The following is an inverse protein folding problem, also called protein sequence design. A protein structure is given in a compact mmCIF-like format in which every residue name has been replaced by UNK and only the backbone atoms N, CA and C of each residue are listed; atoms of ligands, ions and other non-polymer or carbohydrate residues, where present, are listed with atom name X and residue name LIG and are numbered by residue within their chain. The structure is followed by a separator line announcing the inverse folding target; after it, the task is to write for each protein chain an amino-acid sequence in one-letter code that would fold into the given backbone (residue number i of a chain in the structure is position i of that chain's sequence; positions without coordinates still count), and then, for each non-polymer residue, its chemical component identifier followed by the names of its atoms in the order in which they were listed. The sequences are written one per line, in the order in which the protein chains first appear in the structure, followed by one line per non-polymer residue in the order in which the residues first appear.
data_IF_412755044891
#
_entry.id   IF_412755044891
#
_cell.length_a   1.000
_cell.length_b   1.000
_cell.length_c   1.000
_cell.angle_alpha   90.00
_cell.angle_beta   90.00
_cell.angle_gamma   90.00
#
_symmetry.space_group_name_H-M   'P 1'
#
loop_
_entity.id
_entity.type
_entity.pdbx_description
1 polymer ?
#
# COMPACT_ATOMS: atom_id res chain seq x y z
N UNK A 1 7.35 -25.28 -7.02
CA UNK A 1 7.30 -24.01 -7.97
C UNK A 1 5.80 -24.07 -8.01
N UNK A 2 5.50 -22.75 -8.30
CA UNK A 2 4.14 -22.27 -8.27
C UNK A 2 3.94 -21.55 -9.96
N UNK A 3 2.94 -22.80 -10.51
CA UNK A 3 2.65 -22.16 -12.26
C UNK A 3 1.62 -20.97 -11.76
N UNK A 4 1.63 -20.10 -12.81
CA UNK A 4 1.30 -18.89 -13.06
C UNK A 4 -0.35 -18.53 -12.92
N UNK A 5 -1.15 -20.22 -13.45
CA UNK A 5 -2.24 -19.47 -13.82
C UNK A 5 -3.51 -19.27 -12.78
N UNK A 6 -3.35 -19.33 -11.69
CA UNK A 6 -4.24 -18.82 -10.60
C UNK A 6 -3.25 -17.66 -9.81
N UNK A 7 -2.63 -17.11 -9.85
CA UNK A 7 -1.79 -16.16 -8.52
C UNK A 7 -2.19 -14.87 -10.31
N UNK A 8 -1.88 -14.92 -11.83
CA UNK A 8 -2.09 -14.05 -12.69
C UNK A 8 -3.22 -13.75 -12.69
N UNK A 9 -4.52 -14.80 -12.56
CA UNK A 9 -6.17 -14.68 -12.39
C UNK A 9 -6.52 -13.81 -11.53
N UNK A 10 -6.38 -14.39 -10.34
CA UNK A 10 -6.51 -14.07 -8.82
C UNK A 10 -5.83 -12.13 -9.04
N UNK A 11 -4.73 -12.08 -9.32
CA UNK A 11 -4.02 -10.84 -9.37
C UNK A 11 -4.96 -9.99 -9.73
N UNK A 12 -5.42 -10.36 -11.21
CA UNK A 12 -6.04 -9.76 -12.50
C UNK A 12 -7.33 -9.41 -11.68
N UNK A 13 -7.94 -10.48 -11.30
CA UNK A 13 -9.23 -10.14 -10.58
C UNK A 13 -9.57 -9.20 -9.81
N UNK A 14 -8.37 -8.92 -8.71
CA UNK A 14 -8.22 -8.50 -7.71
C UNK A 14 -7.88 -6.89 -8.05
N UNK A 15 -7.25 -6.67 -8.84
CA UNK A 15 -7.00 -5.30 -9.89
C UNK A 15 -8.47 -4.84 -10.55
N UNK A 16 -8.95 -5.63 -11.29
CA UNK A 16 -10.23 -5.17 -11.91
C UNK A 16 -11.77 -4.74 -10.43
N UNK A 17 -11.54 -6.01 -9.60
CA UNK A 17 -12.39 -5.26 -8.50
C UNK A 17 -12.02 -3.51 -7.73
N UNK A 18 -10.79 -3.10 -7.76
CA UNK A 18 -10.06 -2.08 -7.35
C UNK A 18 -10.23 -1.24 -8.09
N UNK A 19 -10.44 -1.63 -9.63
CA UNK A 19 -10.21 -0.49 -11.05
C UNK A 19 -12.04 0.46 -10.68
N UNK A 20 -12.68 -0.80 -10.48
CA UNK A 20 -14.42 -0.51 -10.42
C UNK A 20 -14.65 0.04 -9.37
N UNK A 21 -13.68 -0.44 -8.04
CA UNK A 21 -13.84 0.70 -6.90
C UNK A 21 -13.56 2.50 -7.35
N UNK A 22 -12.40 2.20 -7.45
CA UNK A 22 -12.17 3.93 -8.27
C UNK A 22 -12.75 4.72 -9.25
N UNK A 23 -13.05 3.48 -10.22
CA UNK A 23 -14.16 4.32 -11.22
C UNK A 23 -15.64 4.82 -10.68
N UNK A 24 -16.03 4.05 -9.49
CA UNK A 24 -17.26 4.69 -9.40
C UNK A 24 -17.02 5.67 -8.29
N UNK A 25 -15.94 5.41 -7.34
CA UNK A 25 -15.74 6.63 -6.33
C UNK A 25 -15.34 7.84 -7.14
N UNK A 26 -14.90 8.01 -8.63
CA UNK A 26 -14.71 8.88 -9.10
C UNK A 26 -15.64 9.54 -9.57
N UNK A 27 -16.67 8.69 -9.88
CA UNK A 27 -17.95 9.33 -10.49
C UNK A 27 -18.98 9.94 -9.53
N UNK A 28 -18.39 9.14 -8.55
CA UNK A 28 -19.38 9.97 -7.11
C UNK A 28 -18.72 11.49 -6.86
N UNK A 29 -17.21 11.79 -7.14
CA UNK A 29 -16.62 13.07 -6.69
C UNK A 29 -16.76 14.00 -7.36
N UNK A 30 -17.03 13.05 -9.17
CA UNK A 30 -17.79 14.03 -10.32
C UNK A 30 -16.40 14.01 -11.71
N UNK A 31 -16.29 13.77 -12.29
CA UNK A 31 -15.34 13.40 -13.73
C UNK A 31 -15.42 14.44 -14.62
N UNK A 32 -16.27 15.84 -14.52
CA UNK A 32 -16.78 16.49 -15.39
C UNK A 32 -15.81 17.79 -15.64
N UNK A 33 -15.32 18.21 -16.50
CA UNK A 33 -14.42 19.47 -16.19
C UNK A 33 -15.01 20.78 -16.20
N UNK A 34 -14.86 21.64 -14.94
CA UNK A 34 -15.46 22.47 -14.64
C UNK A 34 -15.03 24.25 -15.39
N UNK A 35 -15.77 25.03 -16.23
CA UNK A 35 -14.90 25.95 -16.87
C UNK A 35 -14.01 26.87 -15.99
N UNK A 36 -14.25 26.75 -15.00
CA UNK A 36 -13.51 28.01 -13.91
C UNK A 36 -12.27 27.44 -12.94
N UNK A 37 -13.08 26.30 -12.32
CA UNK A 37 -12.25 25.35 -11.62
C UNK A 37 -11.58 24.50 -12.09
N UNK A 38 -11.19 23.95 -13.60
CA UNK A 38 -10.35 23.30 -14.06
C UNK A 38 -11.02 21.69 -13.93
N UNK A 39 -10.04 20.44 -14.07
CA UNK A 39 -10.74 19.54 -14.01
C UNK A 39 -11.35 18.83 -12.76
N UNK A 40 -12.37 18.25 -12.19
CA UNK A 40 -12.69 18.12 -11.29
C UNK A 40 -12.19 16.64 -10.46
N UNK A 41 -12.06 16.52 -9.41
CA UNK A 41 -11.40 15.90 -8.30
C UNK A 41 -11.63 14.35 -8.72
N UNK A 42 -12.45 13.99 -9.46
CA UNK A 42 -12.86 12.75 -10.12
C UNK A 42 -12.57 12.85 -11.20
N UNK A 43 -12.11 13.72 -12.02
CA UNK A 43 -11.49 13.43 -13.51
C UNK A 43 -10.30 12.63 -13.70
N UNK A 44 -8.94 13.02 -13.17
CA UNK A 44 -8.08 11.96 -13.24
C UNK A 44 -8.02 10.70 -12.93
N UNK A 45 -8.76 10.14 -11.55
CA UNK A 45 -8.77 9.46 -11.34
C UNK A 45 -9.61 8.17 -11.84
N UNK A 46 -10.97 8.93 -13.02
CA UNK A 46 -11.66 8.11 -13.69
C UNK A 46 -10.89 7.85 -14.82
N UNK A 47 -10.12 8.60 -15.50
CA UNK A 47 -9.41 7.50 -16.58
C UNK A 47 -8.40 6.64 -16.05
N UNK A 48 -7.34 6.91 -15.27
CA UNK A 48 -6.70 6.04 -14.14
C UNK A 48 -7.60 4.59 -14.39
N UNK A 49 -8.23 5.10 -13.57
CA UNK A 49 -9.42 3.83 -13.16
C UNK A 49 -10.10 2.83 -14.57
N UNK A 50 -9.81 3.16 -15.55
CA UNK A 50 -10.61 2.94 -17.04
C UNK A 50 -9.64 2.34 -17.48
N UNK A 51 -8.49 2.81 -17.47
CA UNK A 51 -7.38 2.15 -18.11
C UNK A 51 -6.41 1.19 -17.25
N UNK A 52 -6.54 0.89 -16.13
CA UNK A 52 -6.43 0.24 -15.23
C UNK A 52 -7.34 -1.21 -15.30
N UNK A 53 -8.72 -0.67 -15.59
CA UNK A 53 -9.81 -2.20 -16.01
C UNK A 53 -9.36 -2.22 -17.06
N UNK A 54 -9.05 -1.45 -18.17
CA UNK A 54 -8.85 -2.51 -19.61
C UNK A 54 -7.97 -3.02 -19.48
N UNK A 55 -6.65 -2.80 -18.71
CA UNK A 55 -4.98 -3.65 -18.33
C UNK A 55 -5.67 -5.33 -18.09
N UNK A 56 -6.31 -4.78 -16.78
CA UNK A 56 -6.56 -5.96 -15.95
C UNK A 56 -7.34 -6.97 -16.47
N UNK A 57 -8.66 -6.41 -17.08
CA UNK A 57 -9.92 -7.11 -17.99
C UNK A 57 -8.75 -8.01 -19.11
N UNK A 58 -7.62 -7.43 -19.84
CA UNK A 58 -6.98 -8.39 -20.36
C UNK A 58 -5.89 -9.38 -20.26
N UNK A 59 -5.29 -8.88 -18.71
CA UNK A 59 -4.84 -10.08 -18.04
C UNK A 59 -5.63 -11.33 -18.05
N UNK A 60 -6.70 -10.80 -17.27
CA UNK A 60 -8.02 -11.83 -16.74
C UNK A 60 -8.16 -12.70 -17.91
N UNK A 61 -8.67 -11.82 -19.17
CA UNK A 61 -9.17 -12.65 -20.60
C UNK A 61 -8.16 -13.39 -21.48
N UNK A 62 -6.64 -12.93 -21.11
CA UNK A 62 -5.44 -13.81 -22.22
C UNK A 62 -5.17 -14.57 -21.16
N UNK A 63 -5.74 -14.98 -19.47
CA UNK A 63 -5.30 -15.98 -19.01
C UNK A 63 -6.26 -17.09 -19.07
N UNK A 64 -7.55 -16.38 -19.29
CA UNK A 64 -8.72 -17.52 -19.43
C UNK A 64 -8.56 -17.94 -21.23
N UNK A 65 -8.29 -17.41 -21.91
CA UNK A 65 -8.14 -17.94 -23.50
C UNK A 65 -6.94 -18.64 -23.10
N UNK A 66 -6.01 -18.81 -22.52
CA UNK A 66 -4.51 -19.45 -22.92
C UNK A 66 -5.07 -20.79 -21.33
N UNK A 67 -6.13 -20.64 -20.80
CA UNK A 67 -6.00 -21.90 -19.88
C UNK A 67 -5.80 -23.07 -20.02
N UNK A 68 -6.26 -23.93 -21.08
CA UNK A 68 -5.43 -24.66 -21.50
C UNK A 68 -4.18 -25.33 -21.44
N UNK A 69 -3.15 -23.94 -22.13
CA UNK A 69 -2.35 -24.10 -22.91
C UNK A 69 -1.05 -24.44 -21.62
N UNK A 70 0.27 -24.55 -21.60
CA UNK A 70 1.22 -24.80 -20.68
C UNK A 70 1.29 -24.05 -19.50
N UNK A 71 1.86 -24.26 -18.24
CA UNK A 71 1.42 -23.51 -17.03
C UNK A 71 3.11 -22.90 -16.99
N UNK A 72 3.52 -22.17 -17.10
CA UNK A 72 4.84 -21.51 -16.34
C UNK A 72 4.61 -21.52 -15.40
N UNK A 73 6.16 -21.65 -15.05
CA UNK A 73 6.84 -21.63 -13.47
C UNK A 73 6.72 -20.03 -13.14
N UNK A 74 5.77 -19.40 -12.34
CA UNK A 74 5.13 -18.01 -11.69
C UNK A 74 6.45 -17.67 -10.86
N UNK A 75 6.66 -18.68 -9.70
CA UNK A 75 7.45 -18.26 -8.30
C UNK A 75 8.28 -19.70 -7.63
N UNK A 76 8.94 -19.55 -7.52
CA UNK A 76 9.80 -20.65 -6.39
C UNK A 76 9.18 -20.44 -4.90
N UNK A 77 8.62 -21.64 -4.20
CA UNK A 77 8.12 -21.22 -2.93
C UNK A 77 9.63 -20.49 -2.17
N UNK A 78 11.12 -20.20 -2.54
CA UNK A 78 11.75 -19.34 -1.65
C UNK A 78 11.29 -17.96 -2.12
N UNK A 79 11.05 -17.87 -3.60
CA UNK A 79 10.44 -16.25 -3.87
C UNK A 79 9.31 -15.73 -3.03
N UNK A 80 8.39 -16.43 -2.46
CA UNK A 80 7.30 -16.29 -2.32
C UNK A 80 7.10 -16.40 -0.67
N UNK A 81 8.39 -17.07 0.24
CA UNK A 81 8.38 -16.66 1.21
C UNK A 81 9.55 -15.10 1.69
N UNK A 82 10.42 -14.89 0.43
CA UNK A 82 10.95 -13.17 0.55
C UNK A 82 10.00 -11.81 0.83
N UNK A 83 8.88 -12.42 -0.54
CA UNK A 83 7.52 -11.80 -0.73
C UNK A 83 6.93 -11.41 1.00
N UNK A 84 6.57 -12.46 1.38
CA UNK A 84 5.60 -13.25 2.66
C UNK A 84 6.68 -12.54 4.28
N UNK A 85 8.09 -12.17 4.13
CA UNK A 85 9.06 -11.78 5.07
C UNK A 85 8.40 -10.27 5.34
N UNK A 86 8.11 -9.66 4.15
CA UNK A 86 7.58 -8.23 4.32
C UNK A 86 6.18 -7.82 4.11
N UNK A 87 5.68 -8.72 3.53
CA UNK A 87 4.29 -8.47 3.64
C UNK A 87 3.69 -9.01 4.91
N UNK A 88 3.90 -9.63 5.95
CA UNK A 88 3.62 -9.66 7.01
C UNK A 88 3.60 -8.43 7.97
N UNK A 89 4.99 -8.49 8.49
CA UNK A 89 5.01 -6.88 9.03
C UNK A 89 4.48 -5.91 8.38
N UNK A 90 4.15 -5.06 7.11
CA UNK A 90 3.96 -4.28 6.98
C UNK A 90 1.62 -4.36 7.16
N UNK A 91 1.73 -5.50 7.02
CA UNK A 91 0.37 -5.56 7.52
C UNK A 91 -0.50 -5.93 9.19
N UNK A 92 0.66 -5.83 9.93
CA UNK A 92 0.58 -5.70 11.14
C UNK A 92 0.73 -4.40 11.40
N UNK A 93 1.99 -3.59 10.39
CA UNK A 93 2.29 -2.48 11.05
C UNK A 93 0.87 -1.71 10.74
N UNK A 94 0.13 -1.96 9.60
CA UNK A 94 -1.37 -1.18 9.15
C UNK A 94 -2.27 -1.34 10.11
N UNK A 95 -2.79 -2.82 10.90
CA UNK A 95 -3.42 -3.17 12.09
C UNK A 95 -2.46 -2.12 13.46
N UNK A 96 -1.90 -1.87 13.42
CA UNK A 96 -0.99 -0.90 14.96
C UNK A 96 -1.27 0.36 14.53
N UNK A 97 -1.06 0.98 13.62
CA UNK A 97 -1.65 2.48 12.86
C UNK A 97 -2.82 2.83 13.90
N UNK A 98 -3.93 1.94 13.84
CA UNK A 98 -5.20 2.55 14.33
C UNK A 98 -5.03 2.19 16.01
N UNK A 99 -4.95 1.54 16.67
CA UNK A 99 -4.33 2.02 17.97
C UNK A 99 -3.43 2.43 18.69
N UNK A 100 -2.17 2.33 17.91
CA UNK A 100 -1.05 3.17 18.41
C UNK A 100 -0.46 4.37 18.07
N UNK A 101 -1.40 5.12 16.30
CA UNK A 101 -0.83 6.13 15.85
C UNK A 101 0.22 5.69 14.88
N UNK A 102 0.61 6.61 13.47
CA UNK A 102 1.19 6.30 12.54
C UNK A 102 3.28 6.37 13.19
N UNK A 103 3.47 6.86 13.81
CA UNK A 103 4.68 7.38 14.71
C UNK A 103 5.09 6.07 15.24
N UNK A 104 4.35 5.66 16.56
CA UNK A 104 4.49 4.95 17.37
C UNK A 104 4.85 3.48 16.44
N UNK A 105 3.92 2.78 15.43
CA UNK A 105 4.14 1.67 14.66
C UNK A 105 4.75 1.67 13.92
N UNK A 106 5.13 3.24 13.24
CA UNK A 106 6.22 3.21 12.69
C UNK A 106 7.64 3.10 13.28
N UNK A 107 7.73 3.11 14.25
CA UNK A 107 9.31 2.89 15.03
C UNK A 107 9.22 1.23 15.33
N UNK A 108 8.14 1.03 15.71
CA UNK A 108 8.08 -0.59 15.92
C UNK A 108 8.38 -1.26 14.76
N UNK A 109 7.91 -0.92 13.41
CA UNK A 109 8.34 -1.64 12.15
C UNK A 109 9.92 -1.20 12.06
N UNK A 110 10.19 0.01 11.92
CA UNK A 110 11.66 0.36 11.68
C UNK A 110 12.62 -0.47 12.58
N UNK A 111 12.38 -0.42 13.32
CA UNK A 111 13.15 -1.26 14.48
C UNK A 111 12.88 -2.83 14.52
N UNK A 112 11.96 -3.75 14.07
CA UNK A 112 11.76 -5.02 13.44
C UNK A 112 12.54 -5.33 12.62
N UNK A 113 12.54 -4.54 10.68
CA UNK A 113 13.25 -4.79 9.86
C UNK A 113 14.92 -4.45 10.50
N UNK A 114 14.86 -3.54 10.99
CA UNK A 114 16.68 -3.51 11.55
C UNK A 114 17.12 -4.56 12.11
N UNK A 115 16.54 -4.92 13.25
CA UNK A 115 16.93 -5.73 13.73
C UNK A 115 16.76 -7.50 13.01
N UNK A 116 15.47 -7.65 12.79
CA UNK A 116 15.30 -9.12 11.59
C UNK A 116 16.27 -9.34 10.29
N UNK A 117 16.21 -7.93 9.58
CA UNK A 117 16.46 -8.41 8.06
C UNK A 117 17.92 -7.46 8.13
N UNK A 118 18.45 -6.27 9.23
CA UNK A 118 19.68 -5.55 9.10
C UNK A 118 20.82 -6.21 10.11
N UNK A 119 20.38 -6.87 11.22
CA UNK A 119 20.93 -7.48 12.12
C UNK A 119 21.85 -6.33 12.41
N UNK A 120 21.49 -5.18 12.55
CA UNK A 120 21.40 -3.98 13.31
C UNK A 120 22.37 -4.10 14.95
N UNK A 121 22.85 -3.01 15.23
CA UNK A 121 22.66 -2.87 17.02
C UNK A 121 21.78 -2.34 17.43
N UNK A 122 21.90 -2.13 18.98
CA UNK A 122 20.86 -1.38 19.51
C UNK A 122 20.72 0.04 19.32
N UNK A 123 22.16 0.66 19.05
CA UNK A 123 21.98 1.91 19.16
C UNK A 123 21.72 2.87 17.82
N UNK A 124 22.02 2.11 16.45
CA UNK A 124 21.56 2.09 15.07
C UNK A 124 20.22 1.71 15.41
N UNK A 125 19.48 0.90 15.93
CA UNK A 125 17.94 0.69 15.67
C UNK A 125 17.57 1.93 16.16
N UNK A 126 17.98 2.10 17.94
CA UNK A 126 17.41 3.06 18.79
C UNK A 126 17.31 4.19 17.83
N UNK A 127 18.51 4.97 17.19
CA UNK A 127 18.75 6.30 16.63
C UNK A 127 17.48 6.78 15.43
N UNK A 128 17.66 5.50 14.52
CA UNK A 128 16.66 5.65 13.36
C UNK A 128 14.83 5.13 13.53
N UNK A 129 14.80 4.52 14.68
CA UNK A 129 13.47 3.73 15.01
C UNK A 129 12.73 5.47 15.48
N UNK A 130 13.45 6.01 16.64
CA UNK A 130 12.84 6.87 17.27
C UNK A 130 12.89 8.32 16.35
N UNK A 131 14.47 8.21 15.39
CA UNK A 131 14.42 9.67 14.78
C UNK A 131 13.81 9.77 13.55
N UNK A 132 13.40 9.04 12.77
CA UNK A 132 12.72 9.10 11.41
C UNK A 132 11.03 9.40 11.80
N UNK A 133 10.76 8.59 13.13
CA UNK A 133 9.19 8.99 13.25
C UNK A 133 8.93 10.52 13.91
N UNK A 134 9.85 10.97 14.48
CA UNK A 134 10.08 11.50 15.14
C UNK A 134 10.13 13.43 14.12
N UNK A 135 11.34 13.33 13.05
CA UNK A 135 11.63 14.09 12.12
C UNK A 135 9.90 14.14 11.03
N UNK A 136 9.49 13.17 11.22
CA UNK A 136 8.06 13.32 10.32
C UNK A 136 6.97 14.01 11.31
N UNK A 137 6.59 13.64 12.44
CA UNK A 137 6.09 14.83 13.31
C UNK A 137 6.60 15.65 13.12
N UNK A 138 7.92 16.27 13.32
CA UNK A 138 7.58 17.60 13.22
C UNK A 138 7.60 18.35 11.86
N UNK A 139 7.57 18.16 10.62
CA UNK A 139 7.80 18.05 9.56
C UNK A 139 6.43 18.39 9.66
N UNK A 140 5.62 17.09 9.47
CA UNK A 140 3.67 17.16 9.27
C UNK A 140 3.25 18.03 10.45
N UNK A 141 3.72 17.74 11.64
CA UNK A 141 2.84 18.17 12.54
C UNK A 141 2.89 19.84 12.54
N UNK A 142 4.23 20.17 13.05
CA UNK A 142 4.51 21.50 12.84
C UNK A 142 5.04 22.43 12.03
N UNK A 143 5.66 21.75 10.85
CA UNK A 143 5.40 22.71 9.66
C UNK A 143 4.58 22.82 8.73
N UNK A 144 4.02 21.44 8.25
CA UNK A 144 2.74 21.19 7.29
C UNK A 144 1.60 21.82 7.86
N UNK A 145 1.30 21.29 9.64
CA UNK A 145 0.57 21.18 10.17
C UNK A 145 -0.96 20.19 9.48
N UNK A 146 -0.29 19.66 8.66
CA UNK A 146 -0.59 18.42 8.71
C UNK A 146 -1.38 16.76 9.99
N UNK A 147 -2.18 16.62 10.21
CA UNK A 147 -2.89 16.02 10.82
C UNK A 147 -2.71 14.55 10.81
N UNK A 148 -1.64 13.83 11.15
CA UNK A 148 -1.61 12.52 10.87
C UNK A 148 -2.32 11.56 11.88
N UNK A 149 -2.75 10.34 11.63
CA UNK A 149 -3.45 9.58 12.79
C UNK A 149 -2.68 9.05 13.79
N UNK A 150 -2.98 9.87 15.24
CA UNK A 150 -2.31 10.25 16.03
C UNK A 150 -2.75 8.51 17.21
N UNK A 151 -2.09 8.29 18.02
CA UNK A 151 -1.91 7.36 18.94
C UNK A 151 -2.34 7.79 20.44
N UNK A 152 -2.39 7.04 21.47
CA UNK A 152 -2.48 7.11 22.77
C UNK A 152 -1.24 8.05 23.54
N UNK A 153 0.27 8.10 22.79
CA UNK A 153 1.31 8.54 23.20
C UNK A 153 1.06 10.08 22.77
N UNK A 154 0.85 10.19 21.63
CA UNK A 154 0.56 11.53 21.00
C UNK A 154 -0.43 12.53 21.77
N UNK A 155 -1.24 11.58 22.48
CA UNK A 155 -2.91 12.54 23.29
C UNK A 155 -1.94 12.09 24.52
N UNK A 156 -1.10 11.70 25.27
CA UNK A 156 -0.60 11.72 26.62
C UNK A 156 0.34 12.86 26.30
N UNK A 157 0.64 13.47 25.28
CA UNK A 157 1.83 14.58 25.45
C UNK A 157 1.24 16.04 24.83
N UNK A 158 -0.22 15.65 24.73
CA UNK A 158 -1.22 16.82 24.80
C UNK A 158 -0.86 17.34 23.28
N UNK A 159 -0.97 16.64 22.01
CA UNK A 159 -0.94 16.32 20.57
C UNK A 159 -2.41 15.93 20.20
#
# INVERSE_FOLDING_TARGET
MVGSRWPELLLGLALLAVAVVVIVDARRVGTGWDEFEGPRAGYFPFYIGCMLFAAAGWIVLKQLLGWKSRNPDFATTTQLGSVWSITWPMSVYVALVAPLGIYLASALLIAFFMRRHGKYGVLPISAVALGVPLFFFLVFERWFLVALPKGPIEAWLGF
#
